data_IF_124851371350
#
_entry.id   IF_124851371350
#
_cell.length_a   1.000
_cell.length_b   1.000
_cell.length_c   1.000
_cell.angle_alpha   90.00
_cell.angle_beta   90.00
_cell.angle_gamma   90.00
#
_symmetry.space_group_name_H-M   'P 1'
#
loop_
_entity.id
_entity.type
_entity.pdbx_description
1 polymer ?
#
# COMPACT_ATOMS: atom_id res chain seq x y z
N UNK A 1 -6.41 -15.30 -19.50
CA UNK A 1 -7.04 -15.36 -18.63
C UNK A 1 -7.01 -16.93 -17.55
N UNK A 2 -6.28 -17.02 -16.49
CA UNK A 2 -5.82 -18.31 -16.17
C UNK A 2 -6.86 -18.93 -14.76
N UNK A 3 -7.27 -20.14 -14.16
CA UNK A 3 -8.47 -20.24 -13.49
C UNK A 3 -8.47 -20.02 -12.54
N UNK A 4 -7.27 -18.99 -11.79
CA UNK A 4 -7.91 -18.19 -10.98
C UNK A 4 -8.23 -16.83 -11.37
N UNK A 5 -8.13 -16.34 -12.63
CA UNK A 5 -8.75 -15.02 -13.16
C UNK A 5 -10.10 -15.17 -13.05
N UNK A 6 -10.71 -16.27 -13.38
CA UNK A 6 -11.93 -16.43 -13.81
C UNK A 6 -12.52 -17.28 -12.32
N UNK A 7 -11.97 -17.45 -11.22
CA UNK A 7 -12.84 -17.59 -9.54
C UNK A 7 -13.33 -15.76 -9.63
N UNK A 8 -11.47 -14.99 -9.47
CA UNK A 8 -12.01 -13.40 -9.35
C UNK A 8 -13.39 -13.06 -9.56
N UNK A 9 -13.23 -12.91 -11.28
CA UNK A 9 -14.33 -13.04 -12.07
C UNK A 9 -15.83 -12.98 -11.68
N UNK A 10 -15.88 -14.52 -11.76
CA UNK A 10 -17.07 -15.20 -10.80
C UNK A 10 -17.76 -14.62 -9.21
N UNK A 11 -16.61 -14.63 -8.22
CA UNK A 11 -16.69 -13.98 -7.24
C UNK A 11 -17.07 -12.52 -6.98
N UNK A 12 -16.37 -11.33 -7.63
CA UNK A 12 -17.01 -10.20 -7.82
C UNK A 12 -18.51 -10.12 -9.07
N UNK A 13 -19.04 -11.04 -9.67
CA UNK A 13 -19.76 -11.69 -10.41
C UNK A 13 -21.10 -12.07 -9.33
N UNK A 14 -20.77 -12.84 -8.47
CA UNK A 14 -21.59 -13.26 -7.56
C UNK A 14 -21.77 -12.45 -6.35
N UNK A 15 -21.02 -11.45 -5.75
CA UNK A 15 -21.29 -10.57 -5.00
C UNK A 15 -21.83 -9.23 -5.35
N UNK A 16 -22.01 -9.04 -7.19
CA UNK A 16 -22.83 -7.98 -7.39
C UNK A 16 -24.16 -8.60 -7.14
N UNK A 17 -24.78 -10.06 -7.86
CA UNK A 17 -25.32 -10.69 -7.77
C UNK A 17 -26.49 -10.83 -6.43
N UNK A 18 -25.21 -10.74 -5.38
CA UNK A 18 -26.10 -11.00 -3.84
C UNK A 18 -26.46 -9.69 -3.64
N UNK A 19 -25.59 -8.75 -4.29
CA UNK A 19 -26.03 -7.18 -3.87
C UNK A 19 -27.25 -6.78 -4.57
N UNK A 20 -27.66 -7.62 -5.70
CA UNK A 20 -28.69 -7.23 -6.29
C UNK A 20 -30.01 -8.35 -6.11
N UNK A 21 -29.71 -9.27 -5.19
CA UNK A 21 -30.59 -10.49 -5.28
C UNK A 21 -30.83 -10.76 -3.89
N UNK A 22 -30.57 -10.07 -2.45
CA UNK A 22 -31.01 -10.45 -1.70
C UNK A 22 -32.18 -9.50 -0.92
N UNK A 23 -33.06 -10.01 -1.61
CA UNK A 23 -34.22 -9.94 -0.47
C UNK A 23 -35.09 -8.63 -0.58
N UNK A 24 -34.67 -7.69 -1.53
CA UNK A 24 -35.33 -6.27 -1.26
C UNK A 24 -36.90 -6.45 -2.71
N UNK A 25 -37.50 -6.59 -2.50
CA UNK A 25 -38.69 -6.56 -3.32
C UNK A 25 -38.57 -5.05 -3.87
N UNK A 26 -38.88 -5.62 -5.28
CA UNK A 26 -39.16 -4.24 -6.55
C UNK A 26 -40.15 -2.82 -6.25
N UNK A 27 -40.77 -3.14 -4.83
CA UNK A 27 -41.69 -2.10 -4.81
C UNK A 27 -40.50 -0.94 -3.81
N UNK A 28 -39.46 -1.36 -2.92
CA UNK A 28 -38.43 -0.33 -2.77
C UNK A 28 -37.38 0.16 -3.74
N UNK A 29 -37.17 -0.59 -4.71
CA UNK A 29 -36.18 0.39 -5.25
C UNK A 29 -37.21 1.41 -5.94
N UNK A 30 -38.50 1.28 -6.10
CA UNK A 30 -39.36 2.68 -6.60
C UNK A 30 -38.67 4.53 -6.02
N UNK A 31 -38.44 3.63 -4.76
CA UNK A 31 -37.89 4.86 -3.41
C UNK A 31 -36.69 5.69 -4.03
N UNK A 32 -35.47 4.49 -4.08
CA UNK A 32 -34.62 5.49 -4.75
C UNK A 32 -34.37 5.82 -6.28
N UNK A 33 -34.30 7.40 -6.12
CA UNK A 33 -34.32 8.07 -7.85
C UNK A 33 -32.85 7.66 -8.36
N UNK A 34 -32.98 7.56 -9.42
CA UNK A 34 -31.47 7.54 -10.40
C UNK A 34 -30.49 7.97 -9.69
N UNK A 35 -29.14 7.89 -9.56
CA UNK A 35 -27.85 8.44 -8.86
C UNK A 35 -28.16 8.19 -7.09
N UNK A 36 -28.93 7.80 -6.87
CA UNK A 36 -28.70 7.50 -5.11
C UNK A 36 -28.01 6.24 -4.93
N UNK A 37 -27.14 6.20 -4.02
CA UNK A 37 -26.06 5.24 -2.77
C UNK A 37 -26.94 3.99 -2.37
N UNK A 38 -27.32 3.08 -2.43
CA UNK A 38 -27.86 1.93 -2.23
C UNK A 38 -26.70 1.56 -0.74
N UNK A 39 -27.46 1.41 0.32
CA UNK A 39 -26.85 0.54 1.76
C UNK A 39 -26.43 -1.16 1.13
N UNK A 40 -25.93 -1.54 1.93
CA UNK A 40 -25.91 -3.15 1.45
C UNK A 40 -27.08 -3.86 2.27
N UNK A 41 -27.87 -3.07 2.89
CA UNK A 41 -29.23 -3.20 3.11
C UNK A 41 -30.38 -2.61 2.21
N UNK A 42 -29.79 -2.42 1.40
CA UNK A 42 -30.82 -1.83 -0.42
C UNK A 42 -31.54 -0.59 0.34
N UNK A 43 -31.21 0.11 1.34
CA UNK A 43 -31.80 1.55 1.64
C UNK A 43 -31.30 2.85 0.97
N UNK A 44 -31.70 3.51 1.18
CA UNK A 44 -31.09 4.93 0.46
C UNK A 44 -29.85 5.13 1.30
N UNK A 45 -28.86 5.65 1.18
CA UNK A 45 -27.83 5.86 2.13
C UNK A 45 -28.15 7.30 2.39
N UNK A 46 -27.87 7.18 3.74
CA UNK A 46 -27.96 8.52 4.37
C UNK A 46 -27.34 9.51 3.50
N UNK A 47 -27.97 10.59 3.11
CA UNK A 47 -27.28 12.27 2.87
C UNK A 47 -27.44 13.23 3.41
N UNK A 48 -26.62 13.75 4.28
CA UNK A 48 -26.51 14.93 4.96
C UNK A 48 -27.17 15.70 4.23
N UNK A 49 -27.16 16.36 3.41
CA UNK A 49 -28.12 17.55 2.65
C UNK A 49 -29.44 17.18 2.37
N UNK A 50 -29.89 16.12 2.57
CA UNK A 50 -31.15 15.55 2.17
C UNK A 50 -31.60 15.30 3.57
N UNK A 51 -31.12 14.57 4.47
CA UNK A 51 -31.81 13.54 5.78
C UNK A 51 -31.88 14.64 7.13
N UNK A 52 -30.81 15.57 7.22
CA UNK A 52 -30.28 16.07 7.96
C UNK A 52 -30.76 17.40 8.22
N UNK A 53 -32.31 17.70 8.96
CA UNK A 53 -33.21 19.14 8.75
C UNK A 53 -31.80 20.28 9.56
N UNK A 54 -30.77 20.10 10.22
CA UNK A 54 -30.03 21.11 10.49
C UNK A 54 -28.75 21.48 9.36
N UNK A 55 -28.34 20.70 8.94
CA UNK A 55 -27.38 20.48 7.83
C UNK A 55 -28.21 21.00 6.64
N UNK A 56 -29.44 20.62 5.90
CA UNK A 56 -30.43 21.11 5.43
C UNK A 56 -30.69 22.50 5.14
N UNK A 57 -31.03 23.17 6.49
CA UNK A 57 -31.64 24.34 6.68
C UNK A 57 -30.41 25.16 6.59
N UNK A 58 -29.32 24.94 7.24
CA UNK A 58 -27.94 26.09 7.24
C UNK A 58 -27.34 25.69 5.98
N UNK A 59 -27.50 25.03 5.04
CA UNK A 59 -27.29 24.62 3.14
C UNK A 59 -28.34 26.00 2.43
N UNK A 60 -29.61 25.65 2.54
CA UNK A 60 -30.27 26.42 2.35
C UNK A 60 -30.57 28.10 2.98
N UNK A 61 -29.42 28.07 4.15
CA UNK A 61 -29.70 30.13 4.80
C UNK A 61 -30.44 30.05 5.08
N UNK A 62 -31.27 29.22 5.84
CA UNK A 62 -32.87 28.94 6.50
C UNK A 62 -32.30 29.32 8.00
N UNK A 63 -32.91 29.70 8.68
CA UNK A 63 -32.67 29.96 10.31
C UNK A 63 -32.43 28.52 11.01
N UNK A 64 -31.40 28.67 11.51
CA UNK A 64 -31.12 27.32 11.83
C UNK A 64 -32.08 26.83 12.86
N UNK A 65 -32.61 25.65 12.93
CA UNK A 65 -32.86 24.68 13.54
C UNK A 65 -32.58 24.30 14.79
N UNK A 66 -33.15 24.49 16.24
CA UNK A 66 -32.40 24.47 17.28
C UNK A 66 -32.67 22.64 17.78
N UNK A 67 -32.33 22.29 17.06
CA UNK A 67 -32.65 20.57 16.96
C UNK A 67 -31.21 20.01 16.99
N UNK A 68 -30.91 18.80 17.43
CA UNK A 68 -29.75 17.76 17.49
C UNK A 68 -29.86 17.71 16.21
N UNK A 69 -28.53 17.07 15.41
CA UNK A 69 -28.40 16.48 13.94
C UNK A 69 -29.02 15.15 13.76
N UNK A 70 -28.96 14.77 13.04
CA UNK A 70 -29.27 12.99 12.63
C UNK A 70 -28.23 12.11 12.87
N UNK A 71 -28.85 11.19 13.89
CA UNK A 71 -27.96 10.06 13.98
C UNK A 71 -26.66 9.38 13.78
N UNK A 72 -26.77 9.57 12.25
CA UNK A 72 -26.26 9.10 10.84
C UNK A 72 -25.60 10.56 10.55
N UNK A 73 -25.63 11.89 10.91
CA UNK A 73 -24.84 13.18 10.49
C UNK A 73 -23.39 12.66 10.91
N UNK A 74 -22.37 12.84 10.09
CA UNK A 74 -21.07 13.49 10.81
C UNK A 74 -20.85 14.78 12.05
N UNK A 75 -21.45 15.85 11.31
CA UNK A 75 -21.79 16.68 12.51
C UNK A 75 -22.63 16.50 13.94
N UNK A 76 -22.98 15.52 13.93
CA UNK A 76 -23.24 15.37 14.75
C UNK A 76 -22.68 14.96 16.38
N UNK A 77 -22.23 15.80 17.52
CA UNK A 77 -21.30 15.94 18.38
C UNK A 77 -21.13 14.59 19.03
N UNK A 78 -22.98 13.81 19.48
CA UNK A 78 -22.25 12.80 20.31
C UNK A 78 -21.97 10.89 19.21
N UNK A 79 -23.43 11.20 18.41
CA UNK A 79 -22.61 9.90 16.94
C UNK A 79 -21.42 9.93 16.17
N UNK A 80 -20.95 11.31 16.00
CA UNK A 80 -20.51 11.49 14.63
C UNK A 80 -20.81 10.55 13.67
N UNK A 81 -21.57 9.78 13.21
CA UNK A 81 -22.40 9.51 11.78
C UNK A 81 -21.80 7.93 12.09
N UNK A 82 -21.49 7.51 13.96
CA UNK A 82 -21.15 5.46 13.83
C UNK A 82 -22.90 5.50 15.15
N UNK A 83 -23.25 4.64 13.85
CA UNK A 83 -24.17 3.82 14.83
C UNK A 83 -24.07 2.79 15.36
N UNK A 84 -23.31 1.75 14.67
CA UNK A 84 -22.91 0.49 14.72
C UNK A 84 -21.85 0.25 15.97
N UNK A 85 -22.45 -0.60 17.21
CA UNK A 85 -21.27 -0.72 18.20
C UNK A 85 -20.21 -1.38 17.85
N UNK A 86 -20.00 -2.28 16.97
CA UNK A 86 -18.77 -2.82 16.23
C UNK A 86 -17.64 -1.60 15.81
N UNK A 87 -18.44 -0.42 14.72
CA UNK A 87 -17.45 -0.03 14.82
C UNK A 87 -17.02 1.33 15.97
N UNK A 88 -17.78 1.36 16.72
CA UNK A 88 -17.40 2.36 18.00
C UNK A 88 -16.12 1.17 18.76
N UNK A 89 -16.59 0.07 18.79
CA UNK A 89 -15.95 -0.71 19.54
C UNK A 89 -14.13 -0.86 18.86
N UNK A 90 -13.94 -1.13 17.32
CA UNK A 90 -13.22 -0.81 16.63
C UNK A 90 -12.36 0.66 16.91
N UNK A 91 -12.69 1.62 16.92
CA UNK A 91 -12.49 2.52 16.86
C UNK A 91 -11.54 2.61 18.41
N UNK A 92 -12.97 2.16 19.29
CA UNK A 92 -11.51 2.18 20.99
C UNK A 92 -10.78 1.62 20.92
N UNK A 93 -10.21 0.35 20.21
CA UNK A 93 -9.49 -0.84 20.18
C UNK A 93 -8.19 0.06 18.78
N UNK A 94 -8.41 0.78 18.04
CA UNK A 94 -7.75 1.26 17.49
C UNK A 94 -6.86 2.79 18.00
N UNK A 95 -7.39 3.71 18.81
CA UNK A 95 -7.44 4.56 19.63
C UNK A 95 -6.62 4.13 20.74
N UNK A 96 -6.78 2.60 21.30
CA UNK A 96 -5.95 2.11 22.77
C UNK A 96 -4.44 1.92 21.51
N UNK A 97 -4.38 1.24 20.55
CA UNK A 97 -3.25 0.62 19.81
C UNK A 97 -2.28 2.09 18.96
N UNK A 98 -3.04 3.12 18.62
CA UNK A 98 -2.43 4.44 18.33
C UNK A 98 -1.37 4.87 19.79
N UNK A 99 -2.48 4.76 21.38
CA UNK A 99 -1.91 4.86 22.14
C UNK A 99 0.10 4.16 22.76
N UNK A 100 -0.56 3.22 22.38
CA UNK A 100 0.12 2.33 22.79
C UNK A 100 1.62 2.38 21.73
N UNK A 101 1.69 2.47 20.50
CA UNK A 101 2.91 2.42 19.47
C UNK A 101 2.99 4.16 19.49
N UNK A 102 2.32 5.00 20.25
CA UNK A 102 2.87 6.60 20.15
C UNK A 102 3.43 6.60 21.55
N UNK A 103 3.41 6.05 22.43
CA UNK A 103 4.12 5.91 24.18
C UNK A 103 5.86 5.45 23.80
N UNK A 104 6.53 6.08 24.46
CA UNK A 104 7.83 5.69 23.88
C UNK A 104 8.37 4.50 24.72
N UNK A 105 9.26 3.32 23.71
CA UNK A 105 9.30 2.10 24.76
C UNK A 105 10.03 2.42 25.95
N UNK A 106 9.51 1.79 27.15
CA UNK A 106 10.12 2.20 28.30
C UNK A 106 11.56 1.45 28.24
N UNK A 107 12.28 2.13 29.64
CA UNK A 107 14.31 1.82 29.05
C UNK A 107 13.89 0.21 29.51
N UNK A 108 13.48 -0.68 30.33
CA UNK A 108 13.28 -1.88 30.40
C UNK A 108 12.52 -2.90 29.05
N UNK A 109 12.03 -2.26 28.48
CA UNK A 109 11.42 -2.73 26.65
C UNK A 109 12.58 -2.43 26.12
N UNK A 110 13.60 -1.71 25.58
CA UNK A 110 14.78 -0.87 24.83
C UNK A 110 15.35 -1.75 24.65
N UNK A 111 15.51 -2.85 23.67
CA UNK A 111 16.85 -3.47 23.07
C UNK A 111 17.54 -4.65 24.04
N UNK A 112 16.43 -4.67 25.32
CA UNK A 112 17.22 -5.73 26.57
C UNK A 112 17.13 -7.44 25.82
N UNK A 113 18.29 -7.62 25.65
CA UNK A 113 18.73 -8.81 25.37
C UNK A 113 17.90 -10.43 25.59
N UNK A 114 17.63 -10.04 27.22
CA UNK A 114 16.99 -10.86 28.00
C UNK A 114 15.23 -11.32 27.13
N UNK A 115 14.64 -10.04 26.50
CA UNK A 115 13.53 -10.23 25.53
C UNK A 115 13.87 -11.10 24.08
N UNK A 116 15.07 -11.15 24.13
CA UNK A 116 15.51 -12.55 23.37
C UNK A 116 14.97 -13.79 23.50
N UNK A 117 14.11 -14.65 23.04
CA UNK A 117 14.53 -16.03 23.59
C UNK A 117 15.36 -16.86 22.56
N UNK A 118 16.01 -17.71 22.95
CA UNK A 118 16.73 -18.64 22.11
C UNK A 118 15.87 -19.14 20.77
N UNK A 119 15.46 -19.47 21.06
CA UNK A 119 14.19 -19.89 19.84
C UNK A 119 14.09 -18.81 18.68
N UNK A 120 14.31 -17.42 18.81
CA UNK A 120 14.13 -16.43 17.95
C UNK A 120 14.91 -16.01 17.39
N UNK A 121 15.65 -16.32 18.25
CA UNK A 121 17.41 -16.48 17.71
C UNK A 121 18.25 -17.17 16.78
N UNK A 122 17.89 -18.45 17.19
CA UNK A 122 18.14 -19.53 16.39
C UNK A 122 17.40 -19.11 14.96
N UNK A 123 16.37 -18.86 15.16
CA UNK A 123 15.29 -18.51 14.34
C UNK A 123 15.68 -17.71 12.77
N UNK A 124 16.06 -16.70 13.62
CA UNK A 124 16.48 -15.12 12.61
C UNK A 124 18.03 -15.93 12.33
N UNK A 125 18.79 -16.53 12.66
CA UNK A 125 19.89 -16.75 12.01
C UNK A 125 20.43 -17.90 11.20
N UNK A 126 19.14 -19.20 11.62
CA UNK A 126 18.91 -19.96 10.50
C UNK A 126 18.63 -19.59 9.33
N UNK A 127 17.39 -18.74 8.99
CA UNK A 127 16.78 -18.07 7.67
C UNK A 127 18.30 -17.39 7.31
N UNK A 128 19.23 -16.72 7.91
CA UNK A 128 20.07 -15.97 7.06
C UNK A 128 20.84 -16.92 6.54
N UNK A 129 21.12 -18.16 6.96
CA UNK A 129 22.12 -19.26 6.58
C UNK A 129 21.23 -19.55 5.34
N UNK A 130 19.63 -19.53 5.37
CA UNK A 130 19.53 -20.50 3.72
C UNK A 130 19.04 -19.45 2.97
N UNK A 131 19.66 -17.68 2.90
CA UNK A 131 19.63 -16.99 1.74
C UNK A 131 21.11 -17.25 1.27
N UNK A 132 21.87 -17.48 2.25
CA UNK A 132 23.50 -17.13 1.54
C UNK A 132 23.76 -18.43 0.64
N UNK A 133 23.01 -19.55 0.99
CA UNK A 133 23.43 -20.64 -0.08
C UNK A 133 23.00 -20.94 -1.40
N UNK A 134 22.92 -19.68 -1.60
CA UNK A 134 21.26 -20.37 -2.78
C UNK A 134 22.24 -19.67 -4.39
N UNK A 135 23.82 -19.87 -4.32
CA UNK A 135 24.24 -19.87 -5.80
C UNK A 135 24.86 -20.63 -6.84
N UNK A 136 24.39 -21.70 -5.97
CA UNK A 136 24.13 -23.01 -6.91
C UNK A 136 23.52 -23.57 -7.29
N UNK A 137 22.96 -22.73 -8.80
CA UNK A 137 22.24 -23.19 -9.60
C UNK A 137 21.83 -24.95 -9.68
N UNK A 138 20.99 -25.72 -9.04
CA UNK A 138 20.52 -27.04 -8.80
C UNK A 138 19.36 -27.21 -7.94
N UNK A 139 18.04 -26.79 -8.68
CA UNK A 139 16.95 -27.21 -8.37
C UNK A 139 16.66 -28.20 -7.13
N UNK A 140 16.01 -28.26 -6.17
CA UNK A 140 15.34 -28.99 -5.63
C UNK A 140 14.34 -28.45 -5.08
N UNK A 141 13.10 -28.81 -5.55
CA UNK A 141 11.73 -28.06 -4.91
C UNK A 141 11.40 -29.44 -3.97
N UNK A 142 11.71 -29.38 -2.88
CA UNK A 142 11.07 -30.06 -2.13
C UNK A 142 9.83 -29.30 -1.05
N UNK A 143 8.34 -29.90 -1.56
CA UNK A 143 7.40 -29.11 -1.10
C UNK A 143 7.22 -29.26 0.06
N UNK A 144 7.02 -28.58 0.76
CA UNK A 144 6.82 -28.49 2.38
C UNK A 144 5.48 -27.24 1.91
N UNK A 145 4.62 -29.13 2.65
CA UNK A 145 2.74 -28.68 2.62
C UNK A 145 2.51 -27.57 3.83
N UNK A 146 2.67 -26.74 3.53
CA UNK A 146 2.07 -25.41 4.87
C UNK A 146 0.61 -24.37 4.16
N UNK A 147 -0.06 -24.35 4.95
CA UNK A 147 -1.27 -23.54 4.48
C UNK A 147 -1.05 -22.34 3.95
N UNK A 148 -1.62 -21.72 3.59
CA UNK A 148 -1.21 -20.36 2.64
C UNK A 148 -1.57 -19.14 3.37
N UNK A 149 -0.52 -18.15 3.67
CA UNK A 149 -0.65 -17.09 3.13
C UNK A 149 -0.63 -16.33 1.80
N UNK A 150 -1.32 -15.86 1.31
CA UNK A 150 -1.66 -15.41 -0.06
C UNK A 150 -0.71 -14.08 -0.19
N UNK A 151 0.16 -14.21 -1.30
CA UNK A 151 0.20 -12.87 -1.96
C UNK A 151 1.00 -13.23 -3.08
N UNK A 152 0.61 -13.32 -4.07
CA UNK A 152 1.46 -13.63 -5.37
C UNK A 152 2.27 -12.36 -5.76
N UNK A 153 3.49 -12.00 -6.19
CA UNK A 153 4.55 -11.23 -6.73
C UNK A 153 4.93 -12.14 -8.21
N UNK A 154 4.53 -11.77 -9.53
CA UNK A 154 5.26 -12.63 -10.64
C UNK A 154 6.36 -12.52 -10.82
N UNK A 155 7.11 -13.46 -11.32
CA UNK A 155 8.06 -13.53 -11.74
C UNK A 155 8.43 -13.40 -12.87
N UNK A 156 9.26 -12.00 -13.15
CA UNK A 156 9.94 -11.56 -14.59
C UNK A 156 11.01 -12.57 -15.05
N UNK A 157 10.75 -12.75 -16.52
CA UNK A 157 12.18 -14.04 -17.37
C UNK A 157 13.25 -13.48 -17.25
N UNK A 158 13.97 -13.81 -16.32
CA UNK A 158 15.47 -13.90 -15.56
C UNK A 158 16.28 -14.27 -17.24
N UNK A 159 16.75 -13.73 -18.22
CA UNK A 159 17.27 -13.88 -19.11
C UNK A 159 19.16 -13.29 -18.64
N UNK A 160 20.55 -14.07 -19.38
CA UNK A 160 21.63 -14.25 -19.22
C UNK A 160 22.11 -13.83 -17.86
N UNK A 161 23.11 -14.75 -17.77
CA UNK A 161 24.87 -15.12 -16.65
C UNK A 161 25.34 -14.05 -17.07
N UNK A 162 24.77 -12.93 -16.46
CA UNK A 162 25.97 -11.96 -16.76
C UNK A 162 27.15 -11.32 -15.70
N UNK A 163 28.30 -12.18 -16.01
CA UNK A 163 29.23 -11.64 -14.94
C UNK A 163 29.45 -10.72 -14.23
N UNK A 164 28.78 -11.05 -12.73
CA UNK A 164 28.87 -9.95 -11.50
C UNK A 164 30.46 -9.45 -11.68
N UNK A 165 30.53 -7.76 -12.14
CA UNK A 165 31.43 -6.78 -11.71
C UNK A 165 31.20 -6.54 -10.57
N UNK A 166 32.25 -6.89 -9.15
CA UNK A 166 31.85 -6.59 -8.01
C UNK A 166 32.71 -4.74 -8.16
N UNK A 167 31.85 -4.30 -8.05
CA UNK A 167 32.76 -2.42 -7.84
C UNK A 167 32.86 -1.95 -6.31
N UNK A 168 33.86 -1.91 -6.30
CA UNK A 168 34.24 -1.28 -4.80
C UNK A 168 33.81 -0.26 -4.40
N UNK A 169 33.66 0.09 -2.95
CA UNK A 169 33.16 1.23 -2.63
C UNK A 169 33.37 2.09 -3.15
N UNK A 170 35.08 2.53 -3.10
CA UNK A 170 35.76 3.64 -3.78
C UNK A 170 35.27 4.14 -4.97
N UNK A 171 35.31 2.60 -5.96
CA UNK A 171 35.06 3.28 -7.08
C UNK A 171 33.50 4.03 -7.68
N UNK A 172 32.70 3.56 -6.65
CA UNK A 172 31.04 3.62 -6.86
C UNK A 172 31.31 5.47 -6.46
N UNK A 173 31.60 5.78 -5.34
CA UNK A 173 31.86 7.15 -4.97
C UNK A 173 32.48 8.42 -5.87
N UNK A 174 33.48 7.82 -6.16
CA UNK A 174 34.15 8.38 -7.41
C UNK A 174 33.17 8.83 -9.33
N UNK A 175 32.66 7.62 -9.25
CA UNK A 175 31.63 7.63 -10.32
C UNK A 175 30.29 8.80 -10.08
N UNK A 176 29.71 8.45 -8.97
CA UNK A 176 28.82 9.34 -8.42
C UNK A 176 29.55 11.05 -8.42
N UNK A 177 30.82 11.15 -8.06
CA UNK A 177 31.20 12.85 -8.20
C UNK A 177 31.41 12.92 -9.00
N UNK A 178 31.86 12.40 -10.26
CA UNK A 178 31.88 12.51 -11.47
C UNK A 178 30.69 12.84 -12.42
N UNK A 179 29.52 12.00 -12.00
CA UNK A 179 27.80 12.54 -12.24
C UNK A 179 27.06 14.06 -12.21
N UNK A 180 28.13 13.69 -10.73
CA UNK A 180 27.71 15.29 -9.99
C UNK A 180 28.27 16.30 -10.65
N UNK A 181 29.22 15.97 -11.26
CA UNK A 181 29.91 17.77 -11.24
C UNK A 181 29.92 17.28 -12.72
N UNK A 182 28.39 17.08 -13.35
CA UNK A 182 28.27 17.10 -14.94
C UNK A 182 27.08 18.03 -15.22
N UNK A 183 27.47 19.13 -15.67
CA UNK A 183 25.97 20.72 -15.29
C UNK A 183 25.02 19.76 -16.09
N UNK A 184 25.46 19.25 -17.07
CA UNK A 184 23.86 18.43 -18.15
C UNK A 184 22.81 17.80 -17.07
N UNK A 185 23.41 16.88 -16.37
CA UNK A 185 23.00 16.39 -15.05
C UNK A 185 22.58 16.66 -14.01
N UNK A 186 22.88 17.97 -13.77
CA UNK A 186 22.14 18.85 -12.60
C UNK A 186 20.88 19.34 -13.36
N UNK A 187 21.40 20.34 -14.35
CA UNK A 187 19.98 20.64 -14.98
C UNK A 187 18.63 19.71 -15.46
N UNK A 188 19.50 18.48 -15.86
CA UNK A 188 18.02 17.74 -16.02
C UNK A 188 16.83 17.40 -15.25
N UNK A 189 17.96 17.28 -13.93
CA UNK A 189 17.52 16.80 -12.14
C UNK A 189 16.77 17.80 -11.25
N UNK A 190 16.98 19.32 -11.84
CA UNK A 190 16.77 20.34 -11.23
C UNK A 190 15.30 20.57 -10.45
N UNK A 191 14.33 19.89 -11.46
CA UNK A 191 12.87 19.69 -11.09
C UNK A 191 12.60 18.84 -10.39
N UNK A 192 13.09 17.70 -10.11
CA UNK A 192 12.94 16.59 -9.93
C UNK A 192 12.91 16.51 -8.21
N UNK A 193 11.59 16.17 -7.45
CA UNK A 193 11.91 16.21 -5.92
C UNK A 193 12.70 15.37 -4.64
N UNK A 194 13.82 13.79 -5.82
CA UNK A 194 14.44 13.70 -4.96
C UNK A 194 16.41 14.38 -4.69
N UNK A 195 16.43 14.19 -3.82
CA UNK A 195 17.79 14.43 -3.42
C UNK A 195 18.36 14.15 -4.65
N UNK A 196 19.66 14.94 -5.30
CA UNK A 196 20.35 15.31 -6.50
C UNK A 196 21.44 13.75 -6.06
N UNK A 197 21.85 13.57 -5.18
CA UNK A 197 23.03 12.27 -4.78
C UNK A 197 22.47 11.10 -5.27
N UNK A 198 20.65 10.95 -4.78
CA UNK A 198 20.38 9.69 -4.38
C UNK A 198 19.89 9.23 -6.23
N UNK A 199 19.84 10.45 -7.09
CA UNK A 199 19.37 10.08 -8.42
C UNK A 199 20.63 9.50 -9.28
N UNK A 200 21.92 10.53 -9.23
CA UNK A 200 23.43 10.39 -9.39
C UNK A 200 23.37 8.68 -9.23
N UNK A 201 23.68 8.06 -7.74
CA UNK A 201 23.41 7.02 -7.33
C UNK A 201 22.95 5.89 -8.04
N UNK A 202 21.70 6.21 -8.34
CA UNK A 202 20.73 5.42 -9.02
C UNK A 202 20.77 5.19 -10.58
N UNK A 203 21.46 6.28 -11.18
CA UNK A 203 21.95 6.66 -12.31
C UNK A 203 23.11 5.43 -12.97
N UNK A 204 24.18 5.57 -11.73
CA UNK A 204 25.49 4.95 -11.72
C UNK A 204 25.26 3.48 -10.91
N UNK A 205 24.19 3.08 -10.28
CA UNK A 205 24.09 1.53 -10.01
C UNK A 205 22.97 0.97 -11.52
N UNK A 206 22.15 1.89 -11.77
CA UNK A 206 21.33 1.53 -13.14
C UNK A 206 22.62 0.76 -14.35
N UNK A 207 23.54 1.82 -14.71
CA UNK A 207 24.71 1.71 -15.66
C UNK A 207 25.59 0.43 -15.82
N UNK A 208 26.09 0.36 -14.23
CA UNK A 208 26.95 -0.15 -14.08
C UNK A 208 26.71 -2.04 -13.47
N UNK A 209 25.32 -1.73 -12.94
CA UNK A 209 24.76 -3.13 -12.10
C UNK A 209 23.75 -3.94 -13.62
N UNK A 210 22.95 -2.77 -13.64
CA UNK A 210 21.48 -3.50 -14.71
C UNK A 210 22.50 -4.02 -16.11
N UNK A 211 23.12 -3.09 -16.97
CA UNK A 211 23.52 -2.93 -18.07
C UNK A 211 24.97 -2.64 -18.49
N UNK A 212 26.15 -3.23 -17.91
CA UNK A 212 27.38 -3.30 -18.25
C UNK A 212 27.59 -3.93 -19.52
N UNK A 213 26.94 -3.96 -20.19
CA UNK A 213 27.23 -4.14 -22.23
C UNK A 213 27.03 -3.00 -22.90
N UNK A 214 26.07 -1.91 -21.90
CA UNK A 214 26.11 -0.33 -22.67
C UNK A 214 26.83 0.29 -22.17
N UNK A 215 27.77 0.47 -21.21
CA UNK A 215 28.64 1.25 -20.90
C UNK A 215 29.70 1.97 -22.10
N UNK A 216 29.51 1.72 -23.14
CA UNK A 216 30.05 2.32 -24.41
C UNK A 216 29.57 2.79 -25.36
N UNK A 217 27.99 3.26 -25.08
CA UNK A 217 27.36 4.04 -25.47
C UNK A 217 27.05 5.34 -25.50
N UNK A 218 26.83 6.69 -25.62
CA UNK A 218 26.82 7.61 -25.22
C UNK A 218 25.59 8.06 -25.03
N UNK A 219 25.13 8.66 -23.47
CA UNK A 219 24.06 8.72 -22.97
C UNK A 219 23.14 9.67 -23.18
N UNK A 220 22.41 9.17 -24.33
CA UNK A 220 21.58 9.86 -24.61
C UNK A 220 19.58 9.71 -24.93
N UNK A 221 19.78 8.29 -24.17
CA UNK A 221 18.28 7.51 -24.54
C UNK A 221 17.22 6.90 -22.76
N UNK A 222 18.26 7.07 -22.21
CA UNK A 222 17.27 7.43 -20.99
C UNK A 222 16.19 7.76 -20.06
N UNK A 223 16.01 9.27 -21.24
CA UNK A 223 15.25 10.09 -20.44
C UNK A 223 13.84 10.30 -20.68
N UNK A 224 13.41 9.34 -21.63
CA UNK A 224 12.04 9.14 -22.37
C UNK A 224 11.01 8.19 -21.58
N UNK A 225 11.25 7.49 -20.29
CA UNK A 225 10.28 6.94 -19.44
C UNK A 225 9.43 7.49 -18.51
N UNK A 226 9.83 8.37 -18.13
CA UNK A 226 9.92 9.44 -17.04
C UNK A 226 9.15 10.39 -17.49
N UNK A 227 8.12 10.36 -17.89
CA UNK A 227 6.98 11.72 -18.36
C UNK A 227 5.84 11.46 -18.11
#
# INVERSE_FOLDING_TARGET
>A
MGPQSQRRNTLAKRAAKLKGSAGYSNKKKRIAKAGDQLTLTGEVAFDILRDCDVCTSRRLGKKERHRAHHKLCPNNRRTRGITSKTTLESDKYSKKLKKHYAAPLKQSEKLHSTNVTPEALTDFLEQRKRMATTNDGQGVLKKLKSPPPSSSTAPLPSSATTKRTTLAADDLYDLVTATLKNEYFVETVRDKTPPLAILALATVVAEQVLDPQNSKFPTMIFLMVFQ
#
